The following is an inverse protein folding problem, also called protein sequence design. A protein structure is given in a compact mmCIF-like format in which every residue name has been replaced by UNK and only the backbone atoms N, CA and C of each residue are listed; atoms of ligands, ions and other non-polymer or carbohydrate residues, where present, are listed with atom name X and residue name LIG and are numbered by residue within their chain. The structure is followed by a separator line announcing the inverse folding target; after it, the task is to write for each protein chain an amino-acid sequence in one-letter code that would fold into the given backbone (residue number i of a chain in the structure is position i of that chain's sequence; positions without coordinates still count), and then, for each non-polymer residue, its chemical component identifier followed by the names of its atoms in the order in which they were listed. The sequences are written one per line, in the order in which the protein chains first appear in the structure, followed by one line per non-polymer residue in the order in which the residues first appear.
data_IF_945185856578
#
_entry.id   IF_945185856578
#
_cell.length_a   1.000
_cell.length_b   1.000
_cell.length_c   1.000
_cell.angle_alpha   90.00
_cell.angle_beta   90.00
_cell.angle_gamma   90.00
#
_symmetry.space_group_name_H-M   'P 1'
#
loop_
_entity.id
_entity.type
_entity.pdbx_description
1 polymer ?
#
# COMPACT_ATOMS: atom_id res chain seq x y z
N UNK A 1 7.93 23.94 1.05
CA UNK A 1 9.04 24.47 0.40
C UNK A 1 8.42 26.17 -0.17
N UNK A 2 9.09 27.08 0.40
CA UNK A 2 8.03 28.39 -0.40
C UNK A 2 7.55 29.29 0.99
N UNK A 3 7.19 28.85 2.08
CA UNK A 3 6.20 29.35 3.06
C UNK A 3 4.91 29.19 2.83
N UNK A 4 4.37 28.56 1.37
CA UNK A 4 3.36 27.96 1.72
C UNK A 4 2.96 26.36 1.98
N UNK A 5 1.52 27.29 2.74
CA UNK A 5 0.95 25.08 3.28
C UNK A 5 0.15 24.97 2.30
N UNK A 6 0.65 23.48 2.71
CA UNK A 6 0.02 22.78 1.54
C UNK A 6 -0.46 21.25 2.46
N UNK A 7 -1.85 21.28 1.81
CA UNK A 7 -3.00 19.90 2.01
C UNK A 7 -2.41 19.17 1.39
N UNK A 8 -1.92 17.46 2.05
CA UNK A 8 -1.94 16.74 0.88
C UNK A 8 -3.06 15.15 1.89
N UNK A 9 -3.90 14.93 0.85
CA UNK A 9 -4.77 13.75 0.93
C UNK A 9 -4.36 12.43 0.21
N UNK A 10 -4.69 11.62 1.07
CA UNK A 10 -4.36 10.41 0.78
C UNK A 10 -5.39 9.51 0.71
N UNK A 11 -5.88 8.66 -0.06
CA UNK A 11 -7.29 8.49 -0.24
C UNK A 11 -7.42 7.03 -0.97
N UNK A 12 -7.92 6.02 -0.40
CA UNK A 12 -8.09 4.89 -0.59
C UNK A 12 -9.84 4.29 -0.25
N UNK A 13 -10.15 3.56 -1.97
CA UNK A 13 -11.91 3.36 -1.40
C UNK A 13 -11.66 1.93 -1.98
N UNK A 14 -11.74 0.95 -1.90
CA UNK A 14 -12.24 -0.35 -2.27
C UNK A 14 -13.43 -0.86 -1.96
N UNK A 15 -14.30 -1.42 -2.91
CA UNK A 15 -15.20 -2.21 -2.58
C UNK A 15 -15.12 -4.13 -2.46
N UNK A 16 -16.39 -4.15 -2.15
CA UNK A 16 -16.85 -5.50 -2.59
C UNK A 16 -16.81 -6.32 -3.37
N UNK A 17 -15.87 -7.39 -3.75
CA UNK A 17 -15.37 -8.07 -5.08
C UNK A 17 -16.14 -9.22 -5.08
N UNK A 18 -17.72 -8.89 -6.00
CA UNK A 18 -18.51 -9.85 -6.30
C UNK A 18 -17.79 -10.68 -7.25
N UNK A 19 -17.38 -10.83 -8.09
CA UNK A 19 -16.34 -11.95 -9.02
C UNK A 19 -16.03 -12.82 -7.88
N UNK A 20 -15.11 -12.51 -7.16
CA UNK A 20 -14.25 -13.83 -6.65
C UNK A 20 -15.00 -13.91 -4.90
N UNK A 21 -16.35 -13.44 -4.38
CA UNK A 21 -16.85 -13.34 -2.99
C UNK A 21 -15.87 -12.88 -1.78
N UNK A 22 -15.15 -11.67 -2.26
CA UNK A 22 -13.96 -11.12 -1.53
C UNK A 22 -14.50 -9.60 -0.77
N UNK A 23 -14.41 -9.44 0.33
CA UNK A 23 -14.87 -7.98 1.58
C UNK A 23 -13.71 -7.49 0.88
N UNK A 24 -14.46 -5.99 0.83
CA UNK A 24 -12.89 -4.85 0.15
C UNK A 24 -12.10 -5.14 2.07
N UNK A 25 -12.64 -4.92 3.16
CA UNK A 25 -11.45 -5.84 4.44
C UNK A 25 -10.68 -6.83 4.42
N UNK A 26 -11.17 -7.77 3.69
CA UNK A 26 -10.21 -9.04 3.13
C UNK A 26 -9.22 -8.55 2.19
N UNK A 27 -9.30 -8.12 1.20
CA UNK A 27 -8.20 -7.60 0.23
C UNK A 27 -7.70 -6.68 0.64
N UNK A 28 -8.34 -5.25 1.26
CA UNK A 28 -6.82 -4.36 2.38
C UNK A 28 -6.16 -5.19 3.43
N UNK A 29 -6.15 -6.18 4.05
CA UNK A 29 -6.01 -7.03 4.72
C UNK A 29 -5.34 -8.22 4.02
N UNK A 30 -5.79 -8.50 3.44
CA UNK A 30 -4.68 -10.10 2.88
C UNK A 30 -3.62 -9.70 1.76
N UNK A 31 -3.76 -9.12 0.57
CA UNK A 31 -3.15 -8.67 -0.42
C UNK A 31 -2.13 -7.75 0.46
N UNK A 32 -2.09 -6.85 1.02
CA UNK A 32 -1.00 -6.28 1.41
C UNK A 32 0.47 -7.62 2.12
N UNK A 33 -0.28 -8.32 3.36
CA UNK A 33 0.21 -9.61 3.74
C UNK A 33 0.83 -10.78 2.96
N UNK A 34 0.52 -10.71 1.62
CA UNK A 34 0.41 -11.46 0.74
C UNK A 34 1.91 -11.32 -0.29
N UNK A 35 1.73 -9.53 -0.37
CA UNK A 35 3.12 -9.07 -1.41
C UNK A 35 4.31 -8.88 -0.38
N UNK A 36 3.93 -8.50 0.90
CA UNK A 36 5.21 -8.56 1.84
C UNK A 36 5.67 -9.74 2.21
N UNK A 37 4.93 -11.47 1.95
CA UNK A 37 5.41 -12.29 2.23
C UNK A 37 6.28 -12.95 1.14
N UNK A 38 5.62 -12.82 -0.40
CA UNK A 38 6.52 -12.62 -1.32
C UNK A 38 7.63 -11.84 -2.09
N UNK A 39 7.60 -10.56 -1.28
CA UNK A 39 8.95 -9.74 -1.58
C UNK A 39 10.00 -10.24 -0.13
N UNK A 40 9.63 -11.28 1.15
CA UNK A 40 10.38 -11.61 1.69
C UNK A 40 11.24 -12.88 0.78
N UNK A 41 10.25 -13.40 0.14
CA UNK A 41 10.82 -14.82 -0.68
C UNK A 41 11.72 -14.37 -1.66
N UNK A 42 11.32 -13.37 -2.32
CA UNK A 42 12.18 -12.89 -3.27
C UNK A 42 13.56 -12.07 -2.99
N UNK A 43 14.31 -12.21 -1.31
CA UNK A 43 15.22 -11.28 -0.96
C UNK A 43 14.89 -9.47 -1.57
N UNK A 44 13.88 -9.32 -1.55
CA UNK A 44 14.01 -7.83 -1.45
C UNK A 44 13.28 -6.86 -0.38
N UNK A 45 13.04 -7.62 0.31
CA UNK A 45 13.21 -7.50 2.30
C UNK A 45 14.26 -7.74 2.64
N UNK A 46 15.61 -7.44 3.26
CA UNK A 46 16.23 -8.29 3.65
C UNK A 46 17.00 -8.30 4.66
N UNK A 47 15.95 -7.51 5.60
CA UNK A 47 16.11 -7.46 7.28
C UNK A 47 15.78 -8.95 7.58
N UNK A 48 16.52 -9.21 8.95
CA UNK A 48 16.43 -10.23 9.82
C UNK A 48 15.84 -9.50 10.88
N UNK A 49 14.86 -10.36 11.54
CA UNK A 49 14.29 -9.83 12.99
C UNK A 49 13.22 -9.50 12.66
N UNK A 50 12.60 -8.76 13.95
CA UNK A 50 11.09 -8.11 13.85
C UNK A 50 10.96 -6.55 13.91
N UNK A 51 10.64 -6.59 13.00
CA UNK A 51 10.16 -4.84 12.41
C UNK A 51 8.76 -4.25 11.84
N UNK A 52 8.46 -3.03 12.29
CA UNK A 52 7.80 -2.58 11.77
C UNK A 52 7.98 -2.46 10.05
N UNK A 53 6.22 -2.56 9.27
CA UNK A 53 6.48 -2.44 8.12
C UNK A 53 7.16 -1.35 7.24
N UNK A 54 6.75 -0.03 7.79
CA UNK A 54 7.19 0.85 7.43
C UNK A 54 8.62 1.21 7.47
N UNK A 55 9.28 0.54 8.50
CA UNK A 55 10.87 0.12 8.48
C UNK A 55 11.66 -0.84 7.10
N UNK A 56 10.81 -1.45 6.62
CA UNK A 56 11.04 -2.56 5.99
C UNK A 56 11.02 -2.67 4.55
N UNK A 57 9.91 -2.76 4.29
CA UNK A 57 8.97 -3.07 3.26
C UNK A 57 9.27 -1.39 2.03
N UNK A 58 9.56 -1.95 1.20
CA UNK A 58 10.26 -0.72 0.36
C UNK A 58 9.00 -0.10 -0.74
N UNK A 59 8.70 1.07 -0.37
CA UNK A 59 7.38 1.59 -0.68
C UNK A 59 7.26 1.59 -2.31
N UNK A 60 8.18 1.75 -3.36
CA UNK A 60 7.56 1.65 -4.62
C UNK A 60 7.33 0.65 -5.04
N UNK A 61 7.95 -0.61 -4.94
CA UNK A 61 7.54 -2.06 -5.69
C UNK A 61 6.11 -2.61 -4.33
N UNK A 62 6.17 -2.04 -3.46
CA UNK A 62 4.94 -2.62 -2.78
C UNK A 62 3.45 -1.83 -3.33
N UNK A 63 3.59 -0.48 -3.63
CA UNK A 63 2.60 0.19 -4.27
C UNK A 63 2.40 -0.17 -5.37
N UNK A 64 3.09 -0.99 -5.99
CA UNK A 64 2.92 -1.08 -7.54
C UNK A 64 2.49 -2.48 -7.51
N UNK A 65 2.83 -3.31 -6.68
CA UNK A 65 2.13 -4.76 -6.48
C UNK A 65 0.68 -4.62 -6.04
N UNK A 66 0.12 -3.61 -5.08
CA UNK A 66 -0.90 -3.39 -5.13
C UNK A 66 -1.95 -2.65 -6.15
N UNK A 67 -1.35 -1.85 -6.91
CA UNK A 67 -1.97 -1.39 -8.21
C UNK A 67 -2.35 -2.21 -9.05
N UNK A 68 -1.48 -3.47 -9.00
CA UNK A 68 -1.73 -4.56 -9.79
C UNK A 68 -2.92 -5.51 -9.66
N UNK A 69 -3.16 -5.29 -8.05
CA UNK A 69 -4.13 -5.83 -8.20
C UNK A 69 -5.82 -5.02 -7.62
N UNK A 70 -5.75 -3.59 -8.32
CA UNK A 70 -6.61 -2.86 -8.06
C UNK A 70 -7.07 -2.22 -6.99
N UNK A 71 -5.99 -2.22 -5.94
CA UNK A 71 -5.67 -1.52 -4.59
C UNK A 71 -5.04 0.04 -4.79
N UNK A 72 -6.24 1.19 -5.29
CA UNK A 72 -5.40 2.40 -5.79
C UNK A 72 -5.02 3.38 -4.55
N UNK A 73 -4.32 4.36 -4.38
CA UNK A 73 -4.09 5.23 -3.39
C UNK A 73 -4.27 6.97 -4.64
N UNK A 74 -5.30 7.19 -3.94
CA UNK A 74 -5.40 8.49 -4.87
C UNK A 74 -4.86 9.51 -3.76
N UNK A 75 -3.88 10.53 -4.28
CA UNK A 75 -2.99 11.98 -3.93
C UNK A 75 -3.82 13.03 -4.24
N UNK A 76 -4.33 13.65 -3.60
CA UNK A 76 -4.32 15.05 -3.97
C UNK A 76 -3.73 15.80 -2.86
N UNK A 77 -3.31 17.21 -4.01
CA UNK A 77 -2.16 18.06 -3.21
C UNK A 77 -2.69 19.68 -3.36
N UNK A 78 -3.57 20.45 -2.13
CA UNK A 78 -3.63 21.75 -2.43
C UNK A 78 -3.28 22.76 -1.41
N UNK A 79 -2.98 24.41 -1.66
CA UNK A 79 -2.33 25.21 -1.25
C UNK A 79 -3.36 25.43 -0.33
N UNK A 80 -3.18 25.74 1.06
CA UNK A 80 -3.51 26.07 2.13
C UNK A 80 -3.41 28.10 2.12
#
# INVERSE_FOLDING_TARGET
KNGKNISLEYTVIDYYDEKNNITAMMRTTAYPISITAQMIERNIIKEYGVFCSEEVVPPKPFFEELEKRNIIIDKKMEFV
#
